data_IF_424959511125
#
_entry.id   IF_424959511125
#
_cell.length_a   1.000
_cell.length_b   1.000
_cell.length_c   1.000
_cell.angle_alpha   90.00
_cell.angle_beta   90.00
_cell.angle_gamma   90.00
#
_symmetry.space_group_name_H-M   'P 1'
#
loop_
_entity.id
_entity.type
_entity.pdbx_description
1 polymer ?
#
# COMPACT_ATOMS: atom_id res chain seq x y z
N UNK A 1 22.83 27.49 27.95
CA UNK A 1 23.42 26.69 27.93
C UNK A 1 22.34 25.76 28.97
N UNK A 2 21.80 24.66 27.97
CA UNK A 2 21.66 23.67 29.27
C UNK A 2 22.08 22.21 28.19
N UNK A 3 21.46 21.39 29.34
CA UNK A 3 22.46 19.85 28.96
C UNK A 3 21.04 19.04 29.00
N UNK A 4 20.82 18.50 27.91
CA UNK A 4 20.18 16.62 28.24
C UNK A 4 19.92 16.22 29.32
N UNK A 5 20.96 15.85 29.30
CA UNK A 5 21.44 15.23 30.94
C UNK A 5 20.91 15.64 32.05
N UNK A 6 20.38 16.86 32.23
CA UNK A 6 20.07 17.48 33.17
C UNK A 6 18.45 17.42 32.90
N UNK A 7 18.08 17.29 31.60
CA UNK A 7 16.67 17.14 31.28
C UNK A 7 16.11 15.33 31.62
N UNK A 8 16.98 14.58 31.29
CA UNK A 8 16.99 13.36 31.17
C UNK A 8 18.26 12.46 31.81
N UNK A 9 18.36 12.58 33.41
CA UNK A 9 19.53 11.93 34.16
C UNK A 9 19.72 10.34 33.81
N UNK A 10 18.74 9.91 33.63
CA UNK A 10 18.76 8.56 32.99
C UNK A 10 19.05 8.38 31.30
N UNK A 11 19.26 9.27 30.76
CA UNK A 11 19.34 8.99 29.21
C UNK A 11 17.48 8.84 28.80
N UNK A 12 17.20 8.17 27.39
CA UNK A 12 16.40 7.37 26.87
C UNK A 12 16.94 6.50 25.76
N UNK A 13 15.63 5.72 25.88
CA UNK A 13 15.89 4.74 24.32
C UNK A 13 14.46 5.13 23.58
N UNK A 14 14.57 5.47 22.25
CA UNK A 14 13.43 5.41 21.43
C UNK A 14 12.42 4.43 21.09
N UNK A 15 11.27 4.31 20.97
CA UNK A 15 10.41 3.27 20.95
C UNK A 15 9.37 3.61 19.38
N UNK A 16 9.94 3.05 18.42
CA UNK A 16 9.03 3.41 17.51
C UNK A 16 8.09 2.15 16.96
N UNK A 17 6.95 2.19 17.05
CA UNK A 17 5.70 1.47 16.60
C UNK A 17 4.82 2.03 15.50
N UNK A 18 3.91 1.20 15.36
CA UNK A 18 2.80 1.56 14.52
C UNK A 18 1.58 0.51 14.93
N UNK A 19 0.36 1.62 15.09
CA UNK A 19 -1.27 1.21 15.33
C UNK A 19 -1.63 0.51 13.82
N UNK A 20 -1.76 -0.76 13.36
CA UNK A 20 -2.22 -1.44 11.82
C UNK A 20 -3.53 -1.57 12.10
N UNK A 21 -4.28 -0.73 11.25
CA UNK A 21 -5.65 -1.60 10.54
C UNK A 21 -5.62 -1.35 9.69
N UNK A 22 -6.03 -3.02 8.70
CA UNK A 22 -6.46 -3.71 8.01
C UNK A 22 -8.28 -3.85 7.93
N UNK A 23 -8.45 -3.47 6.42
CA UNK A 23 -9.90 -3.92 6.19
C UNK A 23 -10.31 -4.37 4.72
N UNK A 24 -11.10 -5.36 4.51
CA UNK A 24 -11.05 -5.66 3.48
C UNK A 24 -12.60 -6.27 2.88
N UNK A 25 -13.25 -6.23 1.67
CA UNK A 25 -14.86 -6.32 1.16
C UNK A 25 -14.54 -7.53 0.08
N UNK A 26 -14.92 -8.51 0.14
CA UNK A 26 -15.19 -8.70 -1.62
C UNK A 26 -16.57 -9.50 -1.78
N UNK A 27 -17.74 -8.48 -2.97
CA UNK A 27 -18.54 -9.13 -3.08
C UNK A 27 -18.15 -9.92 -5.27
N UNK A 28 -18.87 -10.93 -4.85
CA UNK A 28 -19.09 -11.74 -6.22
C UNK A 28 -20.50 -11.95 -6.71
N UNK A 29 -20.59 -12.38 -7.81
CA UNK A 29 -21.94 -12.96 -8.45
C UNK A 29 -20.73 -14.09 -10.08
N UNK A 30 -21.46 -15.62 -9.47
CA UNK A 30 -21.10 -15.89 -10.49
C UNK A 30 -22.08 -17.16 -11.07
N UNK A 31 -22.08 -18.01 -11.97
CA UNK A 31 -23.46 -18.54 -13.02
C UNK A 31 -22.40 -19.17 -14.28
N UNK A 32 -23.54 -20.21 -14.51
CA UNK A 32 -23.03 -20.33 -16.52
C UNK A 32 -24.12 -19.89 -16.99
N UNK A 33 -23.83 -19.25 -18.00
CA UNK A 33 -24.96 -18.81 -19.46
C UNK A 33 -25.66 -20.06 -20.33
N UNK A 34 -26.61 -20.43 -20.71
CA UNK A 34 -27.03 -21.28 -21.13
C UNK A 34 -26.60 -22.17 -22.35
N UNK A 35 -25.23 -21.73 -23.16
CA UNK A 35 -24.30 -22.02 -24.04
C UNK A 35 -23.24 -22.41 -23.65
N UNK A 36 -23.05 -22.65 -22.06
CA UNK A 36 -21.86 -23.49 -21.06
C UNK A 36 -20.65 -22.50 -21.10
N UNK A 37 -21.07 -21.31 -21.14
CA UNK A 37 -19.76 -20.05 -20.71
C UNK A 37 -19.77 -19.82 -19.17
N UNK A 38 -19.35 -20.04 -18.64
CA UNK A 38 -19.33 -19.85 -17.04
C UNK A 38 -18.83 -18.72 -17.01
N UNK A 39 -19.20 -17.63 -16.16
CA UNK A 39 -18.76 -16.41 -15.63
C UNK A 39 -18.69 -15.86 -13.82
N UNK A 40 -17.62 -15.68 -13.82
CA UNK A 40 -17.54 -15.06 -12.22
C UNK A 40 -17.36 -13.31 -12.61
N UNK A 41 -18.15 -12.36 -11.45
CA UNK A 41 -18.45 -11.06 -11.29
C UNK A 41 -17.64 -10.64 -10.12
N UNK A 42 -16.62 -9.69 -10.23
CA UNK A 42 -16.04 -9.85 -8.23
C UNK A 42 -15.77 -8.82 -8.29
N UNK A 43 -15.88 -7.85 -6.91
CA UNK A 43 -15.51 -6.42 -6.73
C UNK A 43 -14.56 -6.84 -4.97
N UNK A 44 -13.52 -6.41 -5.23
CA UNK A 44 -12.55 -6.80 -4.61
C UNK A 44 -12.45 -4.96 -3.61
N UNK A 45 -12.64 -4.62 -2.64
CA UNK A 45 -11.96 -3.20 -1.75
C UNK A 45 -11.34 -3.88 -0.50
N UNK A 46 -9.66 -2.97 -0.53
CA UNK A 46 -8.57 -3.50 0.07
C UNK A 46 -8.47 -2.16 1.07
N UNK A 47 -8.18 -1.86 2.38
CA UNK A 47 -7.48 -0.54 2.76
C UNK A 47 -6.68 -1.41 3.83
N UNK A 48 -5.46 -0.55 3.98
CA UNK A 48 -4.79 -0.89 4.96
C UNK A 48 -4.19 0.75 5.52
N UNK A 49 -4.18 0.53 6.72
CA UNK A 49 -2.79 1.67 7.51
C UNK A 49 -2.51 1.18 8.78
N UNK A 50 -0.77 2.05 8.41
CA UNK A 50 0.39 2.37 9.52
C UNK A 50 -0.29 3.60 9.78
N UNK A 51 -0.36 3.82 11.54
CA UNK A 51 -0.11 5.25 12.20
C UNK A 51 1.10 4.71 13.32
N UNK A 52 1.92 5.92 12.74
CA UNK A 52 3.33 5.52 13.20
C UNK A 52 3.62 6.18 14.68
N UNK A 53 4.38 5.91 15.57
CA UNK A 53 4.49 6.97 16.71
C UNK A 53 6.07 6.78 17.77
N UNK A 54 6.66 7.37 18.04
CA UNK A 54 7.57 7.65 18.42
C UNK A 54 7.56 7.95 19.87
N UNK A 55 7.86 6.55 20.45
CA UNK A 55 7.79 6.92 22.07
C UNK A 55 9.14 6.94 22.65
N UNK A 56 9.55 7.35 23.75
CA UNK A 56 10.11 7.98 24.83
C UNK A 56 11.76 8.59 24.10
N UNK A 57 11.49 9.57 22.81
CA UNK A 57 11.83 10.17 22.53
C UNK A 57 12.86 11.71 22.58
N UNK A 58 13.13 12.73 22.07
CA UNK A 58 13.04 14.22 21.81
C UNK A 58 13.31 14.60 20.70
N UNK A 59 13.43 15.79 20.01
CA UNK A 59 14.00 16.36 19.34
C UNK A 59 14.55 17.77 19.55
N UNK A 60 15.94 17.49 19.86
CA UNK A 60 17.21 18.04 20.69
C UNK A 60 16.91 19.51 20.39
N UNK A 61 16.26 19.82 19.10
CA UNK A 61 16.27 21.40 18.25
C UNK A 61 15.42 22.14 19.65
N UNK A 62 14.36 21.42 19.89
CA UNK A 62 13.24 22.15 19.96
C UNK A 62 13.89 22.45 22.48
N UNK A 63 15.24 21.78 22.25
CA UNK A 63 15.53 22.39 23.76
C UNK A 63 14.59 21.26 25.05
N UNK A 64 14.67 22.33 25.71
CA UNK A 64 13.26 21.82 26.92
C UNK A 64 12.19 21.57 26.70
N UNK A 65 11.54 22.37 25.54
CA UNK A 65 9.94 22.16 25.20
C UNK A 65 9.82 21.26 24.32
N UNK A 66 11.15 19.65 24.09
CA UNK A 66 10.52 18.71 23.46
C UNK A 66 9.70 17.79 23.68
N UNK A 67 8.42 17.77 23.19
CA UNK A 67 7.71 16.19 23.39
C UNK A 67 8.69 15.01 23.61
N UNK A 68 8.23 13.81 24.23
CA UNK A 68 8.83 13.05 24.18
C UNK A 68 8.35 11.70 23.90
N UNK A 69 6.92 11.97 23.08
CA UNK A 69 6.07 10.98 22.33
C UNK A 69 5.96 11.85 20.53
N UNK A 70 5.89 11.10 19.65
CA UNK A 70 5.77 11.86 18.60
C UNK A 70 4.79 11.17 17.85
N UNK A 71 3.16 11.79 17.65
CA UNK A 71 2.98 11.71 16.14
C UNK A 71 4.03 11.84 14.53
N UNK A 72 4.53 10.27 14.38
CA UNK A 72 5.58 10.60 13.36
C UNK A 72 4.59 10.67 11.75
N UNK A 73 3.54 10.30 11.11
CA UNK A 73 2.76 10.09 10.55
C UNK A 73 2.31 9.16 10.01
N UNK A 74 1.55 8.32 9.21
CA UNK A 74 1.14 7.49 8.44
C UNK A 74 1.34 7.14 7.48
N UNK A 75 1.18 5.77 7.08
CA UNK A 75 1.30 5.09 5.27
C UNK A 75 -0.42 4.80 5.65
N UNK A 76 -1.21 4.81 3.94
CA UNK A 76 -2.26 4.14 4.10
C UNK A 76 -2.38 3.63 2.76
N UNK A 77 -2.74 2.90 2.21
CA UNK A 77 -2.91 2.01 0.92
C UNK A 77 -4.59 1.48 0.87
N UNK A 78 -4.82 2.18 0.11
CA UNK A 78 -6.02 1.44 -0.74
C UNK A 78 -6.47 0.91 -1.90
N UNK A 79 -7.14 -0.56 -2.13
CA UNK A 79 -7.51 -0.89 -3.61
C UNK A 79 -8.27 -1.25 -3.60
N UNK A 80 -9.31 -0.91 -5.02
CA UNK A 80 -10.48 -1.23 -5.84
C UNK A 80 -10.22 -1.87 -6.90
N UNK A 81 -11.02 -3.20 -7.09
CA UNK A 81 -10.29 -4.49 -8.13
C UNK A 81 -11.50 -4.70 -8.47
N UNK A 82 -11.80 -4.40 -10.35
CA UNK A 82 -13.45 -5.64 -10.49
C UNK A 82 -12.86 -6.57 -11.37
N UNK A 83 -12.98 -7.72 -11.22
CA UNK A 83 -12.85 -8.82 -12.50
C UNK A 83 -14.07 -9.14 -12.81
N UNK A 84 -13.80 -9.84 -14.07
CA UNK A 84 -15.03 -10.37 -14.90
C UNK A 84 -14.49 -11.28 -15.75
N UNK A 85 -14.46 -12.41 -14.91
CA UNK A 85 -13.76 -13.74 -15.21
C UNK A 85 -14.93 -14.92 -16.08
N UNK A 86 -14.46 -15.58 -17.44
CA UNK A 86 -14.92 -16.67 -18.17
C UNK A 86 -14.17 -17.27 -18.16
N UNK A 87 -14.61 -19.04 -18.39
CA UNK A 87 -14.56 -19.84 -18.64
C UNK A 87 -15.43 -20.73 -19.53
N UNK A 88 -14.61 -21.67 -20.27
CA UNK A 88 -15.57 -22.07 -21.65
C UNK A 88 -14.80 -23.67 -21.97
N UNK A 89 -15.32 -24.41 -21.87
CA UNK A 89 -15.18 -25.83 -22.65
C UNK A 89 -15.89 -25.99 -23.70
N UNK A 90 -14.75 -25.27 -24.68
CA UNK A 90 -14.96 -25.81 -26.28
C UNK A 90 -15.36 -26.74 -26.89
N UNK A 91 -14.38 -28.10 -26.40
CA UNK A 91 -14.77 -29.10 -26.96
C UNK A 91 -14.35 -30.36 -26.04
N UNK A 92 -14.33 -31.33 -26.31
CA UNK A 92 -13.82 -32.55 -24.73
C UNK A 92 -12.21 -32.59 -24.48
N UNK A 93 -11.64 -31.36 -25.44
CA UNK A 93 -9.73 -31.29 -25.61
C UNK A 93 -9.52 -29.92 -25.51
N UNK A 94 -10.69 -28.97 -25.73
CA UNK A 94 -10.02 -27.46 -26.00
C UNK A 94 -11.13 -26.62 -24.23
N UNK A 95 -10.22 -26.16 -23.38
CA UNK A 95 -10.61 -25.30 -22.34
C UNK A 95 -9.68 -24.47 -22.69
N UNK A 96 -10.62 -22.55 -22.59
CA UNK A 96 -10.52 -21.08 -22.80
C UNK A 96 -11.15 -21.33 -21.11
N UNK A 97 -10.36 -19.94 -21.09
CA UNK A 97 -10.55 -18.54 -20.00
C UNK A 97 -10.21 -17.39 -20.27
N UNK A 98 -11.29 -16.68 -20.26
CA UNK A 98 -10.43 -14.97 -20.50
C UNK A 98 -11.25 -13.86 -19.46
N UNK A 99 -10.85 -12.96 -19.65
CA UNK A 99 -11.71 -12.06 -18.57
C UNK A 99 -10.68 -10.46 -18.57
N UNK A 100 -11.31 -9.65 -17.70
CA UNK A 100 -11.36 -8.23 -17.72
C UNK A 100 -11.18 -7.51 -16.21
N UNK A 101 -10.01 -6.94 -16.64
CA UNK A 101 -9.66 -6.66 -14.83
C UNK A 101 -9.82 -4.95 -14.89
N UNK A 102 -9.93 -4.20 -13.87
CA UNK A 102 -10.11 -3.19 -13.88
C UNK A 102 -9.81 -2.57 -12.54
N UNK A 103 -8.38 -2.12 -11.76
CA UNK A 103 -7.65 -1.65 -10.11
C UNK A 103 -7.52 -0.26 -10.24
N UNK A 104 -7.84 0.18 -9.30
CA UNK A 104 -7.19 1.78 -8.89
C UNK A 104 -6.56 1.28 -7.86
N UNK A 105 -5.31 1.37 -7.34
CA UNK A 105 -4.39 2.01 -6.18
C UNK A 105 -4.18 3.10 -5.87
N UNK A 106 -4.40 3.34 -4.56
CA UNK A 106 -3.97 4.38 -4.00
C UNK A 106 -3.61 4.37 -2.94
N UNK A 107 -2.03 5.54 -2.74
CA UNK A 107 -1.04 5.64 -1.76
C UNK A 107 -0.83 6.68 -1.15
N UNK A 108 -1.26 6.70 -0.09
CA UNK A 108 -1.47 8.03 0.95
C UNK A 108 -0.19 8.56 1.97
N UNK A 109 0.84 8.87 1.98
CA UNK A 109 1.27 9.51 3.26
C UNK A 109 1.13 11.02 3.73
N UNK A 110 0.96 10.62 5.04
CA UNK A 110 0.12 11.63 6.06
C UNK A 110 1.38 12.16 6.86
N UNK A 111 1.40 13.64 6.61
CA UNK A 111 2.69 14.32 7.86
C UNK A 111 2.58 13.70 9.67
N UNK A 112 3.85 13.71 9.99
CA UNK A 112 3.53 13.45 11.18
C UNK A 112 3.33 15.16 12.01
N UNK A 113 3.02 14.96 13.15
CA UNK A 113 3.41 16.28 13.89
C UNK A 113 4.67 17.29 13.77
N UNK A 114 4.39 18.41 13.93
CA UNK A 114 5.55 19.53 12.99
C UNK A 114 6.89 18.84 13.68
N UNK A 115 7.09 18.99 15.59
CA UNK A 115 7.66 18.98 16.01
C UNK A 115 8.72 17.43 16.21
N UNK A 116 8.27 16.21 15.24
CA UNK A 116 9.03 15.43 14.75
C UNK A 116 9.42 15.18 13.55
N UNK A 117 9.62 16.71 12.69
CA UNK A 117 10.77 16.83 11.68
C UNK A 117 11.00 18.30 11.48
N UNK A 118 10.85 19.41 12.10
CA UNK A 118 11.12 20.58 12.17
C UNK A 118 12.26 21.18 13.38
N UNK A 119 12.92 22.04 13.05
CA UNK A 119 13.50 22.65 14.30
C UNK A 119 13.01 23.63 14.89
N UNK A 120 13.33 23.15 16.35
CA UNK A 120 12.88 24.26 17.50
C UNK A 120 13.50 25.59 17.59
N UNK A 121 14.50 25.79 16.87
CA UNK A 121 15.11 26.94 17.01
C UNK A 121 16.63 26.95 17.73
N UNK A 122 16.87 25.46 17.78
CA UNK A 122 18.54 25.39 18.07
C UNK A 122 19.16 24.67 17.70
N UNK A 123 18.84 24.55 16.04
CA UNK A 123 19.38 23.84 15.06
C UNK A 123 21.10 24.57 14.97
N UNK A 124 21.00 25.49 14.98
CA UNK A 124 22.47 26.79 14.33
C UNK A 124 23.23 26.58 15.69
N UNK A 125 22.83 26.50 17.12
CA UNK A 125 23.92 25.99 18.20
C UNK A 125 24.11 24.54 17.92
N UNK A 126 23.83 23.67 16.74
CA UNK A 126 24.26 22.13 16.87
C UNK A 126 23.64 21.57 17.42
N UNK A 127 22.20 21.80 17.67
CA UNK A 127 21.51 20.59 18.29
C UNK A 127 21.02 19.62 17.31
N UNK A 128 20.50 18.23 17.06
CA UNK A 128 20.27 18.01 16.00
C UNK A 128 18.65 17.74 15.62
N UNK A 129 18.37 18.40 14.10
CA UNK A 129 16.76 18.23 14.11
C UNK A 129 16.39 17.04 14.08
N UNK A 130 14.78 16.98 14.25
CA UNK A 130 13.93 15.96 14.04
C UNK A 130 13.93 14.88 15.64
N UNK A 131 12.58 14.37 15.79
CA UNK A 131 12.71 13.44 16.69
C UNK A 131 13.91 12.10 16.66
N UNK A 132 14.72 11.90 17.70
CA UNK A 132 16.07 10.91 17.50
C UNK A 132 15.12 9.59 17.51
N UNK A 133 15.91 8.66 16.51
CA UNK A 133 15.33 7.46 16.33
C UNK A 133 14.77 7.04 14.69
N UNK A 134 13.36 7.82 14.89
CA UNK A 134 13.29 8.20 13.19
C UNK A 134 11.88 9.52 13.51
N UNK A 135 12.50 10.56 12.52
CA UNK A 135 12.18 11.62 12.52
C UNK A 135 10.32 11.15 11.55
N UNK A 136 9.70 12.52 12.12
CA UNK A 136 8.35 11.98 11.29
C UNK A 136 8.41 12.38 9.62
N UNK A 137 7.21 11.82 8.85
CA UNK A 137 7.28 12.10 7.43
C UNK A 137 6.90 13.93 7.46
N UNK A 138 7.50 14.97 7.07
CA UNK A 138 7.55 16.21 6.48
C UNK A 138 6.19 16.37 5.73
N UNK A 139 5.79 17.29 6.14
CA UNK A 139 4.33 17.93 5.19
C UNK A 139 5.05 18.13 3.71
N UNK A 140 6.28 18.47 3.71
CA UNK A 140 6.67 18.53 2.01
C UNK A 140 6.51 17.04 1.58
N UNK A 141 6.64 16.23 2.33
CA UNK A 141 6.84 14.50 1.43
C UNK A 141 5.17 13.83 1.66
N UNK A 142 4.19 14.77 2.34
CA UNK A 142 3.01 14.31 2.34
C UNK A 142 2.18 14.45 1.05
N UNK A 143 1.58 13.10 0.62
CA UNK A 143 0.50 13.30 -0.28
C UNK A 143 -0.13 12.33 -0.69
N UNK A 144 -0.86 12.51 -1.94
CA UNK A 144 -1.85 11.08 -2.40
C UNK A 144 -1.53 10.96 -3.62
N UNK A 145 -1.37 9.35 -3.94
CA UNK A 145 -0.83 9.09 -5.28
C UNK A 145 -1.86 7.74 -5.61
N UNK A 146 -2.40 8.10 -6.86
CA UNK A 146 -3.21 7.04 -7.22
C UNK A 146 -2.52 6.33 -8.96
N UNK A 147 -3.03 5.32 -8.99
CA UNK A 147 -3.09 4.80 -10.00
C UNK A 147 -3.99 3.71 -10.86
N UNK A 148 -4.18 3.52 -11.59
CA UNK A 148 -5.01 2.98 -12.56
C UNK A 148 -4.47 1.60 -13.68
N UNK A 149 -5.11 0.53 -13.67
CA UNK A 149 -4.89 -0.29 -14.65
C UNK A 149 -6.31 -0.97 -15.20
N UNK A 150 -5.90 -1.56 -16.22
CA UNK A 150 -6.65 -2.57 -16.94
C UNK A 150 -6.22 -3.49 -17.61
N UNK A 151 -6.73 -4.36 -17.44
CA UNK A 151 -6.27 -5.47 -17.92
C UNK A 151 -7.10 -6.36 -18.85
N UNK A 152 -6.81 -7.16 -20.13
CA UNK A 152 -7.76 -8.26 -20.68
C UNK A 152 -6.49 -9.50 -20.75
N UNK A 153 -6.85 -10.55 -20.64
CA UNK A 153 -6.10 -11.43 -20.72
C UNK A 153 -6.49 -12.96 -21.32
N UNK A 154 -6.21 -14.05 -22.16
CA UNK A 154 -6.84 -15.23 -22.36
C UNK A 154 -5.76 -16.23 -22.22
N UNK A 155 -6.64 -17.83 -21.65
CA UNK A 155 -5.72 -19.00 -21.52
C UNK A 155 -6.48 -19.68 -22.15
N UNK A 156 -5.62 -20.46 -23.73
CA UNK A 156 -5.83 -21.61 -23.83
C UNK A 156 -5.44 -23.16 -23.17
N UNK A 157 -6.51 -23.98 -22.94
CA UNK A 157 -5.95 -25.11 -22.71
C UNK A 157 -6.18 -26.29 -23.79
N UNK A 158 -4.81 -27.04 -24.44
CA UNK A 158 -5.08 -28.10 -25.96
C UNK A 158 -4.89 -29.34 -25.22
N UNK A 159 -5.84 -30.44 -25.19
CA UNK A 159 -4.97 -31.59 -25.04
C UNK A 159 -5.18 -32.07 -26.35
N UNK A 160 -4.33 -32.59 -27.33
CA UNK A 160 -3.67 -33.05 -28.58
C UNK A 160 -3.92 -34.14 -28.54
N UNK A 161 -3.44 -35.03 -27.80
CA UNK A 161 -3.49 -36.12 -27.16
C UNK A 161 -3.42 -36.96 -25.92
N UNK A 162 -3.40 -38.14 -25.06
CA UNK A 162 -3.24 -38.29 -24.28
C UNK A 162 -2.32 -38.22 -23.16
N UNK A 163 -0.99 -37.75 -24.13
CA UNK A 163 0.32 -37.53 -23.51
C UNK A 163 0.75 -35.63 -23.71
N UNK A 164 0.14 -35.27 -24.53
CA UNK A 164 0.67 -33.80 -24.73
C UNK A 164 -0.73 -33.09 -24.86
N UNK A 165 -0.44 -31.80 -23.60
CA UNK A 165 -0.96 -30.82 -23.68
C UNK A 165 -0.48 -29.53 -24.17
N UNK A 166 -0.63 -28.58 -24.69
CA UNK A 166 -0.56 -27.53 -24.89
C UNK A 166 -1.39 -25.76 -24.23
N UNK A 167 -0.54 -25.46 -23.56
CA UNK A 167 -0.98 -24.55 -22.94
C UNK A 167 -0.57 -22.69 -23.33
N UNK A 168 -1.52 -21.78 -23.69
CA UNK A 168 -1.21 -20.29 -24.18
C UNK A 168 -1.51 -19.60 -23.55
N UNK A 169 -0.68 -18.38 -22.99
CA UNK A 169 -1.60 -17.87 -22.07
C UNK A 169 -1.00 -16.40 -22.42
N UNK A 170 -1.72 -15.05 -22.45
CA UNK A 170 -1.91 -14.12 -23.11
C UNK A 170 -2.14 -12.96 -22.15
N UNK A 171 -1.72 -11.97 -21.67
CA UNK A 171 -2.34 -10.68 -20.52
C UNK A 171 -1.56 -9.24 -21.34
N UNK A 172 -2.79 -8.50 -21.68
CA UNK A 172 -2.14 -7.51 -22.02
C UNK A 172 -3.07 -6.18 -20.56
N UNK A 173 -1.99 -5.51 -20.31
CA UNK A 173 -2.13 -4.43 -19.04
C UNK A 173 -1.97 -2.86 -19.74
N UNK A 174 -2.76 -1.61 -19.75
CA UNK A 174 -2.91 -0.63 -19.62
C UNK A 174 -2.39 0.40 -18.15
N UNK A 175 -1.30 1.09 -17.77
CA UNK A 175 -1.32 1.46 -16.69
C UNK A 175 -1.38 3.16 -17.14
N UNK A 176 -2.26 4.58 -16.60
CA UNK A 176 -2.17 5.11 -16.68
C UNK A 176 -0.84 6.01 -16.13
N UNK A 177 -0.13 5.27 -15.73
CA UNK A 177 0.97 6.31 -15.41
C UNK A 177 2.69 6.24 -16.07
N UNK A 178 2.32 4.85 -16.57
CA UNK A 178 3.63 4.12 -17.47
C UNK A 178 3.16 3.74 -18.68
N UNK A 179 1.59 3.45 -19.22
CA UNK A 179 1.39 3.15 -20.35
C UNK A 179 1.23 1.84 -20.58
N UNK A 180 1.00 1.32 -21.61
CA UNK A 180 0.82 -0.66 -21.98
C UNK A 180 2.16 -1.94 -21.66
N UNK A 181 1.56 -2.90 -21.45
CA UNK A 181 2.54 -3.64 -20.96
C UNK A 181 2.17 -5.39 -22.04
#
# INVERSE_FOLDING_TARGET
CFAFQELIPGGFTPRFGADVEDMSMLIGYDGEFANGVTYDFSYYYGYNEADEFLNNSVNASYGPSTPRNFDVGAEQQQEKNFNADFTYQASDTVFLAFGYEARTEEYTLVAGQPESYLDGGLASQGFSLSSNGYPGFPMAAAGSWDRNNKALYGDLEWDIDSRLRIGLAYRWEDYDTFGTT
#
